data_IF_074857855445
#
_entry.id   IF_074857855445
#
_cell.length_a   1.000
_cell.length_b   1.000
_cell.length_c   1.000
_cell.angle_alpha   90.00
_cell.angle_beta   90.00
_cell.angle_gamma   90.00
#
_symmetry.space_group_name_H-M   'P 1'
#
loop_
_entity.id
_entity.type
_entity.pdbx_description
1 polymer ?
#
# COMPACT_ATOMS: atom_id res chain seq x y z
N UNK A 1 -38.40 24.03 -5.51
CA UNK A 1 -37.53 24.09 -4.75
C UNK A 1 -36.40 22.82 -5.10
N UNK A 2 -36.67 22.22 -6.05
CA UNK A 2 -35.83 21.08 -6.75
C UNK A 2 -34.93 21.59 -7.46
N UNK A 3 -35.07 22.92 -8.26
CA UNK A 3 -33.84 23.51 -9.21
C UNK A 3 -32.76 24.22 -8.60
N UNK A 4 -32.56 24.09 -7.36
CA UNK A 4 -31.16 24.58 -7.17
C UNK A 4 -29.76 23.22 -6.71
N UNK A 5 -30.56 22.25 -6.47
CA UNK A 5 -29.87 21.10 -5.83
C UNK A 5 -29.03 20.78 -6.82
N UNK A 6 -29.63 20.53 -7.93
CA UNK A 6 -28.76 19.87 -9.67
C UNK A 6 -27.33 20.50 -9.34
N UNK A 7 -27.21 21.84 -9.64
CA UNK A 7 -26.17 22.38 -10.25
C UNK A 7 -25.10 22.49 -8.53
N UNK A 8 -25.55 22.20 -7.60
CA UNK A 8 -24.92 21.66 -6.54
C UNK A 8 -24.09 20.26 -6.37
N UNK A 9 -25.09 19.43 -7.02
CA UNK A 9 -24.22 18.63 -7.58
C UNK A 9 -23.79 17.74 -8.22
N UNK A 10 -23.63 18.79 -9.91
CA UNK A 10 -22.92 18.75 -10.80
C UNK A 10 -21.33 19.38 -9.96
N UNK A 11 -21.72 20.70 -9.57
CA UNK A 11 -19.91 20.91 -8.64
C UNK A 11 -19.02 20.44 -7.53
N UNK A 12 -20.56 19.26 -6.74
CA UNK A 12 -19.36 18.18 -6.28
C UNK A 12 -18.49 16.90 -6.89
N UNK A 13 -19.47 16.84 -8.23
CA UNK A 13 -18.91 16.06 -9.31
C UNK A 13 -17.38 16.34 -9.87
N UNK A 14 -17.31 18.02 -9.99
CA UNK A 14 -16.69 18.70 -11.07
C UNK A 14 -14.89 18.39 -9.81
N UNK A 15 -15.09 18.45 -8.51
CA UNK A 15 -14.61 18.68 -7.38
C UNK A 15 -13.85 17.54 -7.49
N UNK A 16 -14.19 16.52 -7.17
CA UNK A 16 -13.25 15.12 -7.62
C UNK A 16 -12.53 14.33 -8.57
N UNK A 17 -11.43 15.68 -8.88
CA UNK A 17 -10.05 15.62 -9.79
C UNK A 17 -9.46 14.82 -8.84
N UNK A 18 -9.57 13.61 -8.31
CA UNK A 18 -8.85 12.37 -7.69
C UNK A 18 -7.65 12.95 -8.93
N UNK A 19 -6.41 13.20 -8.05
CA UNK A 19 -5.20 13.09 -8.55
C UNK A 19 -4.87 10.87 -8.99
N UNK A 20 -5.15 11.21 -9.92
CA UNK A 20 -4.85 9.56 -10.61
C UNK A 20 -3.66 9.45 -11.19
N UNK A 21 -2.86 8.62 -10.18
CA UNK A 21 -1.24 8.44 -10.22
C UNK A 21 -1.87 7.28 -11.78
N UNK A 22 -1.14 7.77 -13.00
CA UNK A 22 -1.15 6.64 -13.93
C UNK A 22 -0.44 5.28 -13.68
N UNK A 23 -1.28 4.10 -13.32
CA UNK A 23 -1.06 3.03 -12.84
C UNK A 23 -0.03 2.72 -14.37
N UNK A 24 -0.45 2.59 -15.32
CA UNK A 24 0.80 2.81 -16.51
C UNK A 24 2.38 3.08 -16.33
N UNK A 25 2.42 3.87 -15.42
CA UNK A 25 4.07 4.29 -15.38
C UNK A 25 4.61 3.74 -13.94
N UNK A 26 3.99 2.72 -13.71
CA UNK A 26 4.11 2.53 -12.68
C UNK A 26 4.91 0.67 -13.01
N UNK A 27 6.10 0.69 -12.78
CA UNK A 27 7.04 -0.63 -12.46
C UNK A 27 6.41 -1.66 -11.36
N UNK A 28 6.03 -2.57 -11.06
CA UNK A 28 5.56 -4.06 -10.26
C UNK A 28 6.04 -5.18 -10.53
N UNK A 29 6.89 -5.77 -9.53
CA UNK A 29 7.89 -6.76 -9.42
C UNK A 29 6.77 -8.04 -9.10
N UNK A 30 6.87 -8.83 -10.60
CA UNK A 30 5.98 -10.04 -10.23
C UNK A 30 6.03 -10.91 -8.81
N UNK A 31 6.86 -10.64 -8.13
CA UNK A 31 7.45 -11.60 -6.67
C UNK A 31 7.72 -10.67 -5.42
N UNK A 32 7.30 -10.30 -4.70
CA UNK A 32 7.33 -9.80 -3.77
C UNK A 32 8.44 -11.30 -2.45
N UNK A 33 9.17 -10.37 -1.28
CA UNK A 33 10.13 -11.01 -0.43
C UNK A 33 8.83 -11.05 1.17
N UNK A 34 8.49 -11.95 1.74
CA UNK A 34 7.44 -11.60 2.76
C UNK A 34 6.53 -10.75 2.35
N UNK A 35 5.97 -10.44 1.15
CA UNK A 35 4.80 -9.48 1.28
C UNK A 35 5.03 -8.39 0.35
N UNK A 36 6.67 -7.70 0.80
CA UNK A 36 6.86 -6.66 0.50
C UNK A 36 7.76 -6.69 -1.30
N UNK A 37 7.47 -5.39 -1.72
CA UNK A 37 7.78 -5.32 -2.80
C UNK A 37 8.61 -3.51 -3.60
N UNK A 38 9.66 -3.60 -3.82
CA UNK A 38 9.93 -2.44 -4.84
C UNK A 38 9.37 -1.70 -5.47
N UNK A 39 8.24 -0.95 -5.82
CA UNK A 39 7.95 -0.22 -6.76
C UNK A 39 8.47 1.05 -6.97
N UNK A 40 8.49 1.30 -8.26
CA UNK A 40 9.64 2.02 -9.44
C UNK A 40 8.51 2.06 -10.19
N UNK A 41 9.29 3.40 -10.90
CA UNK A 41 8.76 4.23 -12.22
C UNK A 41 9.27 3.41 -13.08
N UNK A 42 8.42 3.33 -14.84
CA UNK A 42 8.67 2.64 -15.55
C UNK A 42 9.89 3.35 -16.42
N UNK A 43 10.49 4.30 -16.35
CA UNK A 43 11.36 5.12 -16.89
C UNK A 43 13.08 5.03 -15.66
N UNK A 44 12.76 4.17 -14.64
CA UNK A 44 13.58 3.37 -13.34
C UNK A 44 14.29 4.62 -13.10
N UNK A 45 13.57 6.14 -12.85
CA UNK A 45 13.80 7.27 -12.40
C UNK A 45 12.92 7.17 -10.84
N UNK A 46 13.35 7.73 -9.85
CA UNK A 46 13.25 7.77 -8.79
C UNK A 46 12.12 9.30 -8.53
N UNK A 47 10.47 8.76 -8.78
CA UNK A 47 9.58 9.16 -9.09
C UNK A 47 8.47 9.15 -7.53
N UNK A 48 8.37 9.29 -6.43
CA UNK A 48 7.65 9.01 -5.88
C UNK A 48 8.55 10.12 -4.43
N UNK A 49 7.57 11.05 -4.17
CA UNK A 49 8.09 11.82 -2.59
C UNK A 49 7.32 11.15 -1.65
N UNK A 50 7.46 11.43 -0.16
CA UNK A 50 6.26 10.64 0.58
C UNK A 50 4.98 10.37 0.79
N UNK A 51 4.46 11.80 0.04
CA UNK A 51 2.95 11.56 -0.18
C UNK A 51 2.35 10.70 -1.83
N UNK A 52 3.25 11.04 -2.74
CA UNK A 52 3.08 9.78 -3.91
C UNK A 52 2.98 8.60 -3.50
N UNK A 53 4.44 8.33 -2.50
CA UNK A 53 4.30 7.13 -2.58
C UNK A 53 3.41 5.80 -1.72
N UNK A 54 2.63 6.69 -1.22
CA UNK A 54 1.49 5.80 -0.63
C UNK A 54 0.42 5.48 -1.51
N UNK A 55 -0.16 6.61 -2.16
CA UNK A 55 -1.17 6.50 -3.27
C UNK A 55 -0.60 5.59 -4.60
N UNK A 56 0.56 5.27 -4.82
CA UNK A 56 1.40 4.41 -5.82
C UNK A 56 0.71 3.20 -5.25
N UNK A 57 1.39 2.80 -3.94
CA UNK A 57 0.69 1.30 -3.24
C UNK A 57 -0.68 1.23 -3.63
N UNK A 58 -1.57 2.07 -2.72
CA UNK A 58 -2.93 1.84 -3.25
C UNK A 58 -3.54 1.76 -4.75
N UNK A 59 -2.95 2.64 -5.47
CA UNK A 59 -2.89 2.24 -7.12
C UNK A 59 -3.33 0.98 -7.61
N UNK A 60 -2.17 0.22 -6.78
CA UNK A 60 -1.75 -1.88 -7.43
C UNK A 60 -2.47 -2.45 -6.68
N UNK A 61 -3.50 -1.70 -5.63
CA UNK A 61 -4.62 -2.42 -4.49
C UNK A 61 -3.78 -3.37 -3.51
N UNK A 62 -2.49 -2.01 -3.15
CA UNK A 62 -1.30 -2.72 -1.90
C UNK A 62 -1.56 -1.43 -1.05
N UNK A 63 -0.96 -1.96 0.39
CA UNK A 63 -0.37 -0.36 1.16
C UNK A 63 1.11 -0.14 1.02
N UNK A 64 1.38 0.97 1.50
CA UNK A 64 2.61 1.09 1.80
C UNK A 64 3.55 0.43 3.05
N UNK A 65 4.49 0.14 2.64
CA UNK A 65 5.02 -1.22 3.98
C UNK A 65 5.60 -0.23 4.95
N UNK A 66 5.66 -0.82 6.04
CA UNK A 66 6.69 -0.32 7.08
C UNK A 66 7.42 -0.75 7.56
N UNK A 67 8.62 -0.24 7.88
CA UNK A 67 9.98 -0.77 8.28
C UNK A 67 10.50 -1.64 8.59
N UNK A 68 9.57 -1.74 9.89
CA UNK A 68 9.34 -3.36 10.08
C UNK A 68 9.35 -4.39 9.24
N UNK A 69 8.50 -4.44 8.25
CA UNK A 69 8.19 -5.30 7.46
C UNK A 69 9.17 -5.27 6.37
N UNK A 70 9.69 -4.54 5.90
CA UNK A 70 11.06 -4.29 4.86
C UNK A 70 12.60 -4.97 5.82
N UNK A 71 12.35 -4.51 7.00
CA UNK A 71 13.24 -5.49 7.85
C UNK A 71 13.28 -7.26 8.47
N UNK A 72 12.19 -7.51 7.79
CA UNK A 72 11.51 -9.05 8.14
C UNK A 72 11.82 -9.88 6.64
N UNK A 73 11.17 -8.65 5.97
CA UNK A 73 11.90 -8.95 4.27
C UNK A 73 13.34 -9.22 4.05
N UNK A 74 13.66 -8.35 4.14
CA UNK A 74 15.69 -7.89 4.52
C UNK A 74 15.93 -9.16 4.99
N UNK A 75 15.51 -9.66 6.13
CA UNK A 75 16.15 -11.17 6.53
C UNK A 75 15.60 -12.34 5.80
N UNK A 76 14.83 -12.27 4.80
CA UNK A 76 14.22 -13.63 3.92
C UNK A 76 14.95 -13.29 2.90
N UNK A 77 15.70 -12.46 2.51
CA UNK A 77 16.41 -11.85 1.32
C UNK A 77 16.22 -11.09 0.06
N UNK A 78 15.25 -10.31 0.95
CA UNK A 78 15.48 -8.56 0.11
C UNK A 78 16.52 -7.71 0.06
N UNK A 79 17.13 -7.86 -0.81
CA UNK A 79 17.66 -6.64 -0.86
C UNK A 79 17.71 -5.72 -1.87
N UNK A 80 17.99 -4.69 -2.29
CA UNK A 80 18.06 -3.42 -2.69
C UNK A 80 19.72 -2.76 -3.33
N UNK A 81 19.50 -1.64 -4.49
CA UNK A 81 20.53 -0.79 -4.36
C UNK A 81 19.69 0.44 -4.70
N UNK A 82 18.72 0.57 -4.17
CA UNK A 82 17.51 1.62 -4.51
C UNK A 82 17.20 2.13 -2.41
N UNK A 83 16.78 3.35 -3.01
CA UNK A 83 16.01 3.83 -1.52
C UNK A 83 14.78 3.93 -1.95
N UNK A 84 13.81 3.41 -0.69
CA UNK A 84 12.65 3.17 -1.28
C UNK A 84 11.40 4.01 0.11
N UNK A 85 10.66 4.60 -0.27
CA UNK A 85 9.45 5.29 0.98
C UNK A 85 9.10 4.09 1.97
N UNK A 86 9.02 3.97 2.93
CA UNK A 86 7.76 3.78 4.01
C UNK A 86 7.23 4.39 4.59
N UNK A 87 6.21 3.52 5.38
CA UNK A 87 4.95 4.39 6.04
C UNK A 87 5.54 5.30 7.16
N UNK A 88 6.71 5.16 7.86
CA UNK A 88 6.97 5.89 8.68
C UNK A 88 7.72 7.55 8.15
N UNK A 89 7.32 7.93 6.52
CA UNK A 89 8.00 8.88 5.73
C UNK A 89 9.32 9.12 6.22
N UNK A 90 10.09 7.78 6.10
CA UNK A 90 11.45 7.92 5.82
C UNK A 90 11.75 7.06 4.68
N UNK A 91 13.01 6.98 3.78
CA UNK A 91 13.82 6.16 3.06
C UNK A 91 14.46 5.39 3.12
N UNK A 92 14.41 3.83 2.89
CA UNK A 92 14.87 3.07 3.90
C UNK A 92 15.66 2.18 2.31
N UNK A 93 16.84 1.35 2.76
CA UNK A 93 17.49 0.21 1.48
C UNK A 93 17.86 -1.02 1.97
N UNK A 94 17.40 -2.05 1.72
CA UNK A 94 17.76 -3.52 3.02
C UNK A 94 19.30 -3.72 2.46
N UNK A 95 20.01 -4.01 2.61
CA UNK A 95 21.72 -4.13 2.60
C UNK A 95 21.40 -6.05 2.78
N UNK A 96 21.92 -6.56 2.14
CA UNK A 96 22.84 -8.30 3.03
C UNK A 96 23.71 -8.57 2.59
N UNK A 97 24.51 -7.78 1.65
CA UNK A 97 26.06 -8.11 0.92
C UNK A 97 26.55 -6.62 1.41
N UNK A 98 27.89 -6.66 1.62
CA UNK A 98 28.67 -5.15 1.67
C UNK A 98 28.72 -4.60 -0.10
N UNK A 99 28.61 -3.08 0.00
CA UNK A 99 28.50 -2.82 -1.42
C UNK A 99 28.93 -1.10 -0.91
N UNK A 100 29.97 -0.49 -1.56
CA UNK A 100 30.25 0.38 -0.91
C UNK A 100 29.22 1.59 -2.25
N UNK A 101 28.90 1.42 -3.18
CA UNK A 101 27.71 2.07 -3.76
C UNK A 101 26.78 1.90 -3.69
N UNK A 102 26.30 1.00 -1.88
CA UNK A 102 24.66 0.64 -2.25
C UNK A 102 25.07 0.31 -0.60
N UNK A 103 24.47 1.50 0.03
CA UNK A 103 23.76 1.72 1.46
C UNK A 103 25.42 2.33 2.32
N UNK A 104 26.72 2.39 1.77
CA UNK A 104 27.73 2.95 1.91
C UNK A 104 28.45 1.95 2.83
N UNK A 105 28.16 0.14 2.54
CA UNK A 105 29.01 -0.85 3.13
C UNK A 105 28.37 -1.43 4.25
N UNK A 106 27.37 -0.81 4.60
CA UNK A 106 26.50 -1.22 6.11
C UNK A 106 25.08 -2.10 5.63
N UNK A 107 24.95 -3.24 6.34
CA UNK A 107 24.34 -4.14 6.57
C UNK A 107 22.77 -4.13 7.07
N UNK A 108 21.84 -4.59 6.64
CA UNK A 108 20.60 -4.59 6.98
C UNK A 108 19.74 -3.42 6.54
N UNK A 109 18.08 -3.03 7.37
CA UNK A 109 17.98 -1.74 6.25
C UNK A 109 18.53 -0.21 7.01
N UNK A 110 18.64 0.35 6.13
CA UNK A 110 19.48 1.50 6.12
C UNK A 110 18.49 2.78 5.86
N UNK A 111 18.36 3.33 7.14
CA UNK A 111 17.28 4.11 7.04
C UNK A 111 18.03 5.89 6.77
N UNK A 112 17.39 6.28 5.87
CA UNK A 112 17.20 8.24 5.94
C UNK A 112 16.24 9.17 5.87
N UNK A 113 16.57 9.72 7.14
CA UNK A 113 15.58 10.53 7.38
C UNK A 113 15.75 11.93 6.04
N UNK A 114 15.08 11.90 5.14
CA UNK A 114 14.91 12.33 3.98
C UNK A 114 13.56 13.40 4.00
N UNK A 115 14.26 14.93 3.25
CA UNK A 115 12.93 15.78 3.14
C UNK A 115 11.77 15.18 2.36
N UNK A 116 10.61 15.21 2.77
CA UNK A 116 9.12 14.24 2.61
C UNK A 116 8.86 14.91 1.10
N UNK A 117 9.79 16.03 0.12
CA UNK A 117 9.56 16.52 -0.99
C UNK A 117 10.60 15.80 -1.70
N UNK A 118 11.75 14.77 -1.16
CA UNK A 118 12.42 14.09 -1.90
C UNK A 118 11.78 13.26 -2.64
N UNK A 119 12.08 12.92 -4.02
CA UNK A 119 12.19 11.26 -4.94
C UNK A 119 12.53 10.05 -4.46
N UNK A 120 11.62 9.51 -4.57
CA UNK A 120 12.55 7.76 -4.04
C UNK A 120 11.49 6.91 -4.59
N UNK A 121 11.81 5.57 -4.77
CA UNK A 121 10.76 4.63 -5.06
C UNK A 121 9.70 4.44 -3.70
N UNK A 122 9.36 3.38 -3.72
CA UNK A 122 8.38 2.72 -2.29
C UNK A 122 8.46 1.48 -2.54
N UNK A 123 8.50 0.99 -0.85
CA UNK A 123 7.80 0.14 -0.67
C UNK A 123 6.66 -0.24 -0.10
N UNK A 124 6.10 -1.34 -1.40
CA UNK A 124 4.55 -1.34 -1.17
C UNK A 124 4.37 -3.07 -0.45
N UNK A 125 3.23 -3.12 0.60
CA UNK A 125 3.36 -4.77 1.23
C UNK A 125 1.87 -4.91 0.81
N UNK A 126 1.64 -6.45 0.41
CA UNK A 126 0.58 -7.20 -0.14
C UNK A 126 0.43 -8.00 1.19
N UNK A 127 -0.75 -8.03 2.10
CA UNK A 127 -0.95 -8.66 3.24
C UNK A 127 -1.38 -9.97 2.52
N UNK A 128 -1.14 -10.73 3.11
CA UNK A 128 -1.75 -12.40 2.91
C UNK A 128 -3.03 -12.16 3.02
N UNK A 129 -3.48 -12.76 2.11
CA UNK A 129 -5.25 -12.53 1.73
C UNK A 129 -5.88 -13.85 2.95
N UNK A 130 -6.85 -12.64 3.59
CA UNK A 130 -7.49 -13.43 5.00
C UNK A 130 -7.71 -14.83 4.25
N UNK A 131 -7.91 -15.93 5.14
CA UNK A 131 -8.50 -17.06 5.21
C UNK A 131 -10.09 -17.22 4.61
N UNK A 132 -10.33 -17.56 3.59
CA UNK A 132 -12.06 -17.57 2.98
C UNK A 132 -12.91 -18.27 4.05
N UNK A 133 -12.41 -18.69 5.31
CA UNK A 133 -13.45 -19.90 5.96
C UNK A 133 -13.92 -18.29 7.15
N UNK A 134 -12.70 -17.35 7.13
CA UNK A 134 -13.52 -16.29 8.06
C UNK A 134 -14.87 -15.62 7.54
N UNK A 135 -14.28 -15.27 6.21
CA UNK A 135 -15.82 -14.75 5.43
C UNK A 135 -17.15 -15.49 5.71
N UNK A 136 -17.08 -16.83 5.50
CA UNK A 136 -18.30 -17.96 5.58
C UNK A 136 -18.26 -18.08 6.71
N UNK A 137 -17.91 -18.22 7.92
CA UNK A 137 -18.22 -18.64 9.44
C UNK A 137 -19.34 -16.99 8.96
N UNK A 138 -18.68 -15.58 8.81
CA UNK A 138 -19.76 -14.73 9.65
C UNK A 138 -20.88 -14.58 8.65
N UNK A 139 -20.66 -14.70 7.97
CA UNK A 139 -22.04 -14.99 6.84
C UNK A 139 -22.76 -16.26 7.29
N UNK A 140 -22.64 -17.39 8.08
CA UNK A 140 -23.22 -18.01 8.39
C UNK A 140 -23.43 -17.62 9.63
N UNK A 141 -23.43 -17.13 10.75
CA UNK A 141 -23.16 -16.42 11.88
C UNK A 141 -24.52 -15.35 11.45
N UNK A 142 -24.36 -14.60 10.74
CA UNK A 142 -25.48 -13.47 10.14
C UNK A 142 -26.93 -13.99 10.28
N UNK A 143 -26.54 -15.24 9.01
CA UNK A 143 -28.35 -15.75 8.57
C UNK A 143 -28.58 -16.18 9.98
N UNK A 144 -27.87 -17.03 10.85
CA UNK A 144 -28.49 -18.33 11.76
C UNK A 144 -29.38 -16.78 12.83
N UNK A 145 -28.46 -15.46 13.15
CA UNK A 145 -28.91 -14.76 13.88
C UNK A 145 -30.41 -14.40 13.29
N UNK A 146 -30.05 -13.90 11.86
CA UNK A 146 -31.54 -13.40 11.19
C UNK A 146 -32.73 -14.25 11.29
N UNK A 147 -32.27 -15.50 10.85
CA UNK A 147 -33.43 -16.63 11.10
C UNK A 147 -33.99 -16.53 12.69
N UNK A 148 -33.26 -16.64 13.31
CA UNK A 148 -33.40 -16.34 14.81
C UNK A 148 -34.79 -15.39 15.46
N UNK A 149 -34.22 -14.11 15.10
CA UNK A 149 -34.68 -12.89 15.40
C UNK A 149 -36.45 -13.28 14.44
N UNK A 150 -36.16 -13.69 13.15
CA UNK A 150 -37.50 -13.82 12.20
C UNK A 150 -38.41 -14.77 13.42
N UNK A 151 -37.85 -15.94 13.63
CA UNK A 151 -38.49 -16.70 14.53
C UNK A 151 -39.52 -16.78 15.68
N UNK A 152 -38.70 -15.29 15.91
CA UNK A 152 -39.03 -14.81 17.62
C UNK A 152 -40.15 -13.91 16.75
N UNK A 153 -39.92 -12.84 16.17
CA UNK A 153 -40.56 -12.13 16.14
C UNK A 153 -42.44 -13.11 15.16
N UNK A 154 -42.27 -13.71 14.99
CA UNK A 154 -43.33 -14.88 14.30
C UNK A 154 -44.32 -15.44 15.93
N UNK A 155 -43.50 -15.49 16.50
CA UNK A 155 -43.86 -15.93 17.53
C UNK A 155 -44.66 -15.46 18.67
N UNK A 156 -44.39 -13.94 18.67
CA UNK A 156 -45.30 -13.04 19.47
C UNK A 156 -46.50 -12.52 19.00
#
# INVERSE_FOLDING_TARGET
MARVWLPLYLLLFLFTSTLCLDVSQIQVPKNGISGVLLVQSMNNVYSFNATTAKVACEAIKMRIAKKAEVETANKNGLQTCRYGWVEEQIAVIPRIEKNENCGKNNLGVIAWTADISKMFDVYCFKPAAAPKAFVIISVVLLFLLVAAGASLYLKM
#
